data_IF_389914026780
#
_entry.id   IF_389914026780
#
_cell.length_a   1.000
_cell.length_b   1.000
_cell.length_c   1.000
_cell.angle_alpha   90.00
_cell.angle_beta   90.00
_cell.angle_gamma   90.00
#
_symmetry.space_group_name_H-M   'P 1'
#
loop_
_entity.id
_entity.type
_entity.pdbx_description
1 polymer ?
#
# COMPACT_ATOMS: atom_id res chain seq x y z
N UNK A 1 15.16 47.75 43.40
CA UNK A 1 15.38 47.25 42.39
C UNK A 1 17.05 47.09 42.22
N UNK A 2 17.77 45.84 42.39
CA UNK A 2 19.30 46.33 42.28
C UNK A 2 19.51 45.73 40.49
N UNK A 3 20.57 45.88 39.77
CA UNK A 3 20.90 46.11 38.94
C UNK A 3 20.84 44.14 38.60
N UNK A 4 21.40 43.23 39.96
CA UNK A 4 21.53 42.17 39.61
C UNK A 4 19.85 41.01 39.92
N UNK A 5 19.03 41.79 40.22
CA UNK A 5 18.04 41.18 39.46
C UNK A 5 17.03 41.27 38.37
N UNK A 6 17.17 42.70 37.83
CA UNK A 6 17.27 42.80 36.05
C UNK A 6 17.75 41.98 35.34
N UNK A 7 18.96 41.33 35.73
CA UNK A 7 19.89 40.41 35.05
C UNK A 7 19.06 39.07 35.30
N UNK A 8 18.90 38.31 36.73
CA UNK A 8 17.95 37.23 37.33
C UNK A 8 16.90 36.75 36.49
N UNK A 9 16.49 38.27 36.43
CA UNK A 9 14.47 37.80 35.52
C UNK A 9 15.44 37.61 34.26
N UNK A 10 15.76 39.14 33.22
CA UNK A 10 15.91 38.22 31.77
C UNK A 10 17.04 37.12 31.79
N UNK A 11 17.43 36.49 32.92
CA UNK A 11 18.12 34.86 32.54
C UNK A 11 16.84 34.41 32.69
N UNK A 12 16.11 34.39 33.48
CA UNK A 12 14.83 33.13 33.94
C UNK A 12 13.76 33.19 32.98
N UNK A 13 13.57 34.33 32.07
CA UNK A 13 12.85 34.40 30.82
C UNK A 13 13.75 33.99 29.42
N UNK A 14 14.81 33.82 29.24
CA UNK A 14 15.22 33.52 28.39
C UNK A 14 15.86 32.08 28.56
N UNK A 15 15.56 31.50 29.32
CA UNK A 15 15.31 30.21 30.23
C UNK A 15 14.07 29.49 29.77
N UNK A 16 12.97 30.36 30.20
CA UNK A 16 11.64 29.72 29.63
C UNK A 16 11.61 29.58 27.78
N UNK A 17 12.16 30.64 27.74
CA UNK A 17 12.06 30.96 26.22
C UNK A 17 12.59 29.67 25.45
N UNK A 18 14.26 29.25 25.54
CA UNK A 18 14.80 28.21 25.24
C UNK A 18 13.90 26.48 25.66
N UNK A 19 13.86 26.49 26.79
CA UNK A 19 12.62 25.46 27.36
C UNK A 19 11.44 25.13 26.39
N UNK A 20 10.95 26.76 26.07
CA UNK A 20 9.56 26.01 25.28
C UNK A 20 9.99 25.73 23.62
N UNK A 21 10.53 26.16 23.28
CA UNK A 21 11.54 26.27 21.75
C UNK A 21 12.07 24.60 21.92
N UNK A 22 12.79 24.31 22.67
CA UNK A 22 13.22 23.05 22.69
C UNK A 22 12.47 22.08 22.73
N UNK A 23 11.02 22.39 23.50
CA UNK A 23 10.11 21.57 23.27
C UNK A 23 9.20 21.56 21.86
N UNK A 24 9.25 22.39 21.22
CA UNK A 24 8.27 22.06 19.93
C UNK A 24 9.90 21.64 18.68
N UNK A 25 10.75 22.14 19.46
CA UNK A 25 11.31 21.25 18.01
C UNK A 25 11.41 19.55 18.37
N UNK A 26 11.74 19.18 19.80
CA UNK A 26 11.42 17.78 20.25
C UNK A 26 10.28 17.29 19.21
N UNK A 27 9.19 18.13 19.66
CA UNK A 27 7.86 17.74 18.79
C UNK A 27 7.80 17.51 17.45
N UNK A 28 8.26 18.68 16.60
CA UNK A 28 8.80 18.62 15.44
C UNK A 28 9.39 17.45 14.68
N UNK A 29 10.48 17.25 15.60
CA UNK A 29 11.69 15.87 15.32
C UNK A 29 10.88 14.50 15.30
N UNK A 30 10.08 14.69 16.51
CA UNK A 30 9.10 13.18 16.68
C UNK A 30 8.41 13.13 15.24
N UNK A 31 7.25 14.39 14.80
CA UNK A 31 6.92 14.24 13.93
C UNK A 31 7.33 13.81 12.67
N UNK A 32 8.84 14.19 11.93
CA UNK A 32 9.64 13.98 10.95
C UNK A 32 10.11 12.57 10.94
N UNK A 33 10.14 12.23 12.02
CA UNK A 33 10.91 10.82 12.01
C UNK A 33 9.54 9.34 11.96
N UNK A 34 8.69 10.14 12.70
CA UNK A 34 6.90 9.59 12.37
C UNK A 34 6.82 9.42 10.67
N UNK A 35 6.96 9.90 9.82
CA UNK A 35 6.81 10.90 8.76
C UNK A 35 7.67 9.60 8.20
N UNK A 36 9.36 10.17 8.39
CA UNK A 36 10.41 9.27 7.62
C UNK A 36 10.00 7.80 8.07
N UNK A 37 9.74 7.23 8.87
CA UNK A 37 9.34 5.74 8.78
C UNK A 37 7.82 5.27 8.09
N UNK A 38 7.18 5.97 8.27
CA UNK A 38 5.91 5.71 7.05
C UNK A 38 6.05 5.68 5.54
N UNK A 39 7.27 6.93 5.68
CA UNK A 39 7.79 6.64 3.88
C UNK A 39 8.72 5.09 3.84
N UNK A 40 9.44 5.38 4.57
CA UNK A 40 10.59 4.52 4.57
C UNK A 40 9.87 2.82 4.06
N UNK A 41 8.42 2.60 5.00
CA UNK A 41 7.87 1.43 4.87
C UNK A 41 7.41 1.32 3.23
N UNK A 42 6.79 2.28 3.15
CA UNK A 42 6.31 2.40 1.93
C UNK A 42 7.16 2.45 0.67
N UNK A 43 8.24 2.93 0.47
CA UNK A 43 9.48 2.79 -0.53
C UNK A 43 9.69 1.13 -0.70
N UNK A 44 10.01 0.65 0.98
CA UNK A 44 10.53 -0.33 1.13
C UNK A 44 9.50 -1.98 0.30
N UNK A 45 8.69 -1.13 0.52
CA UNK A 45 6.92 -2.79 -0.08
C UNK A 45 6.86 -1.96 -1.48
N UNK A 46 7.55 -0.72 -2.13
CA UNK A 46 7.25 -0.77 -3.91
C UNK A 46 8.23 -1.06 -4.37
N UNK A 47 9.57 -0.76 -3.96
CA UNK A 47 10.58 -1.50 -4.73
C UNK A 47 10.65 -3.50 -4.92
N UNK A 48 9.55 -3.97 -3.83
CA UNK A 48 9.50 -4.93 -3.29
C UNK A 48 8.73 -5.44 -4.63
N UNK A 49 7.72 -4.86 -5.16
CA UNK A 49 6.43 -5.04 -6.37
C UNK A 49 7.49 -4.37 -7.41
N UNK A 50 8.54 -3.82 -7.64
CA UNK A 50 9.20 -3.16 -8.83
C UNK A 50 9.88 -4.28 -8.96
N UNK A 51 10.57 -5.09 -8.36
CA UNK A 51 11.67 -6.18 -8.31
C UNK A 51 10.49 -7.09 -8.93
N UNK A 52 9.22 -7.70 -8.60
CA UNK A 52 8.37 -8.51 -9.21
C UNK A 52 7.88 -8.19 -10.52
N UNK A 53 7.59 -7.05 -10.96
CA UNK A 53 7.09 -6.58 -12.32
C UNK A 53 8.49 -6.35 -13.37
N UNK A 54 9.68 -6.23 -13.10
CA UNK A 54 11.22 -6.67 -13.81
C UNK A 54 11.31 -8.19 -14.34
N UNK A 55 10.74 -9.18 -13.04
CA UNK A 55 10.67 -10.37 -13.17
C UNK A 55 9.33 -11.15 -14.27
N UNK A 56 8.41 -10.16 -14.55
CA UNK A 56 7.52 -10.49 -15.68
C UNK A 56 7.55 -10.79 -16.63
N UNK A 57 7.51 -11.75 -18.05
CA UNK A 57 7.88 -12.16 -18.68
C UNK A 57 7.73 -11.27 -19.78
N UNK A 58 8.67 -10.91 -21.09
CA UNK A 58 8.25 -9.68 -22.26
C UNK A 58 6.66 -9.73 -22.40
N UNK A 59 5.77 -8.88 -22.20
CA UNK A 59 4.59 -8.68 -22.29
C UNK A 59 3.90 -8.91 -21.69
N UNK A 60 4.03 -9.42 -20.75
CA UNK A 60 3.20 -10.07 -19.39
C UNK A 60 2.63 -9.18 -18.83
N UNK A 61 1.30 -8.90 -18.59
CA UNK A 61 0.85 -8.00 -17.95
C UNK A 61 1.15 -7.61 -15.94
N UNK A 62 1.34 -6.63 -15.53
CA UNK A 62 1.05 -6.61 -13.83
C UNK A 62 -0.23 -6.26 -13.56
N UNK A 63 -1.46 -7.35 -12.70
CA UNK A 63 -2.51 -6.86 -12.63
C UNK A 63 -2.35 -6.19 -11.14
N UNK A 64 -3.06 -4.91 -10.61
CA UNK A 64 -2.82 -4.29 -9.41
C UNK A 64 -4.40 -4.33 -8.61
N UNK A 65 -4.78 -4.86 -7.92
CA UNK A 65 -6.04 -5.23 -6.98
C UNK A 65 -6.11 -4.28 -6.09
N UNK A 66 -6.82 -3.03 -6.03
CA UNK A 66 -7.43 -2.48 -4.71
C UNK A 66 -8.35 -2.88 -3.93
N UNK A 67 -7.63 -3.61 -3.02
CA UNK A 67 -8.17 -5.10 -1.93
C UNK A 67 -9.47 -4.45 -0.84
N UNK A 68 -9.48 -2.97 -0.82
CA UNK A 68 -10.80 -2.34 -0.23
C UNK A 68 -11.84 -2.15 -1.02
N UNK A 69 -11.71 -1.55 -2.42
CA UNK A 69 -12.37 -1.65 -3.85
C UNK A 69 -13.06 -3.15 -4.10
N UNK A 70 -12.34 -4.09 -3.84
CA UNK A 70 -12.84 -5.54 -4.05
C UNK A 70 -13.43 -5.98 -3.01
N UNK A 71 -13.24 -5.83 -1.54
CA UNK A 71 -14.23 -6.29 -1.04
C UNK A 71 -15.16 -5.83 -0.63
N UNK A 72 -15.30 -4.32 -0.49
CA UNK A 72 -16.41 -3.70 -0.57
C UNK A 72 -17.66 -3.27 -1.48
N UNK A 73 -17.35 -4.01 -2.48
CA UNK A 73 -18.26 -4.44 -3.66
C UNK A 73 -19.76 -4.98 -3.17
N UNK A 74 -19.49 -5.84 -2.35
CA UNK A 74 -20.54 -6.64 -1.77
C UNK A 74 -21.25 -6.42 -0.51
N UNK A 75 -20.76 -5.32 0.28
CA UNK A 75 -22.10 -4.73 1.26
C UNK A 75 -21.48 -3.36 1.64
N UNK A 76 -22.31 -2.66 2.55
CA UNK A 76 -22.73 -1.26 2.70
C UNK A 76 -21.74 -1.04 3.64
N UNK A 77 -20.48 -0.54 3.15
CA UNK A 77 -19.46 0.26 4.30
C UNK A 77 -19.38 0.46 5.59
N UNK A 78 -20.34 1.37 5.56
CA UNK A 78 -21.23 2.47 6.43
C UNK A 78 -21.23 2.02 7.94
N UNK A 79 -21.06 0.67 7.96
CA UNK A 79 -21.63 -0.39 8.75
C UNK A 79 -20.99 -1.18 9.28
N UNK A 80 -19.86 -1.08 8.47
CA UNK A 80 -18.99 -2.98 9.03
C UNK A 80 -18.06 -2.52 10.08
N UNK A 81 -17.58 -3.87 11.69
CA UNK A 81 -17.14 -3.32 12.37
C UNK A 81 -15.78 -3.73 11.69
N UNK A 82 -14.80 -3.57 12.74
CA UNK A 82 -13.19 -3.57 12.31
C UNK A 82 -13.03 -5.51 12.50
N UNK A 83 -13.98 -6.13 12.61
CA UNK A 83 -13.91 -7.98 12.66
C UNK A 83 -14.48 -8.09 11.31
N UNK A 84 -15.84 -7.58 11.39
CA UNK A 84 -16.12 -7.90 9.74
C UNK A 84 -15.28 -7.38 8.74
N UNK A 85 -14.64 -6.45 8.82
CA UNK A 85 -13.60 -6.09 7.55
C UNK A 85 -12.41 -7.19 7.54
N UNK A 86 -11.85 -7.44 8.56
CA UNK A 86 -11.26 -8.56 8.96
C UNK A 86 -11.19 -9.93 8.47
N UNK A 87 -12.40 -10.40 8.41
CA UNK A 87 -13.52 -11.70 7.81
C UNK A 87 -13.28 -11.32 6.19
N UNK A 88 -13.79 -10.43 6.04
CA UNK A 88 -14.04 -10.03 5.22
C UNK A 88 -12.89 -10.12 3.77
N UNK A 89 -12.15 -9.75 4.47
CA UNK A 89 -10.54 -9.79 3.99
C UNK A 89 -9.98 -11.13 4.18
N UNK A 90 -10.32 -12.07 4.87
CA UNK A 90 -9.72 -13.42 4.87
C UNK A 90 -10.87 -14.41 3.72
N UNK A 91 -11.72 -13.73 4.04
CA UNK A 91 -13.36 -14.63 2.51
C UNK A 91 -12.47 -14.42 1.10
N UNK A 92 -12.17 -13.32 0.74
CA UNK A 92 -11.61 -12.61 -0.55
C UNK A 92 -10.48 -13.07 -0.89
N UNK A 93 -9.06 -13.60 0.45
CA UNK A 93 -8.17 -14.36 -0.35
C UNK A 93 -8.01 -15.67 -0.09
N UNK A 94 -9.14 -16.43 1.03
CA UNK A 94 -9.28 -17.95 0.81
C UNK A 94 -10.01 -18.08 -0.32
N UNK A 95 -11.10 -17.18 -1.01
CA UNK A 95 -11.56 -17.55 -2.17
C UNK A 95 -10.64 -17.29 -3.62
N UNK A 96 -9.68 -16.75 -3.57
CA UNK A 96 -8.04 -16.76 -4.43
C UNK A 96 -7.46 -17.87 -3.84
N UNK A 97 -7.51 -18.77 -3.19
CA UNK A 97 -6.41 -19.76 -2.60
C UNK A 97 -5.31 -19.12 -2.05
N UNK A 98 -5.60 -17.65 -1.44
CA UNK A 98 -4.20 -17.33 -0.96
C UNK A 98 -4.77 -17.59 0.77
N UNK A 99 -3.39 -18.32 1.17
CA UNK A 99 -3.45 -18.26 2.81
C UNK A 99 -2.38 -17.50 3.25
N UNK A 100 -2.32 -16.76 4.22
CA UNK A 100 -1.50 -15.87 4.62
C UNK A 100 -0.49 -17.21 5.10
N UNK A 101 0.84 -16.98 4.90
CA UNK A 101 1.91 -17.90 5.47
C UNK A 101 1.99 -17.55 7.04
N UNK A 102 1.73 -18.85 7.77
CA UNK A 102 1.96 -19.39 8.92
C UNK A 102 2.95 -19.72 9.40
N UNK A 103 3.72 -18.44 10.36
CA UNK A 103 5.45 -18.25 10.36
C UNK A 103 6.19 -19.02 9.39
N UNK A 104 7.03 -17.96 8.70
CA UNK A 104 7.84 -18.28 7.95
C UNK A 104 8.43 -19.94 7.51
N UNK A 105 7.77 -20.55 6.90
CA UNK A 105 8.95 -21.29 6.52
C UNK A 105 9.82 -21.05 5.24
N UNK A 106 10.60 -20.40 5.86
CA UNK A 106 11.98 -19.86 5.33
C UNK A 106 12.68 -21.04 3.98
N UNK A 107 12.12 -22.11 3.76
CA UNK A 107 12.74 -22.90 2.43
C UNK A 107 12.31 -23.12 1.40
N UNK A 108 11.23 -21.68 1.26
CA UNK A 108 10.52 -21.59 -0.35
C UNK A 108 11.77 -20.60 -0.94
N UNK A 109 12.46 -20.95 -1.67
CA UNK A 109 13.50 -19.74 -2.45
C UNK A 109 12.64 -19.06 -3.49
N UNK A 110 12.72 -17.80 -3.30
CA UNK A 110 11.80 -16.37 -4.09
C UNK A 110 11.80 -17.02 -5.57
N UNK A 111 12.99 -17.76 -6.22
CA UNK A 111 13.32 -18.25 -7.45
C UNK A 111 12.44 -19.01 -8.26
N UNK A 112 12.11 -20.64 -7.45
CA UNK A 112 10.78 -21.13 -7.71
C UNK A 112 9.43 -20.79 -7.66
N UNK A 113 9.41 -20.11 -7.78
CA UNK A 113 8.00 -19.35 -7.76
C UNK A 113 7.46 -18.51 -8.84
N UNK A 114 6.21 -18.81 -9.44
CA UNK A 114 5.88 -18.32 -10.95
C UNK A 114 6.00 -16.83 -10.55
N UNK A 115 6.60 -16.21 -11.35
CA UNK A 115 6.06 -14.79 -11.45
C UNK A 115 4.79 -13.74 -11.08
N UNK A 116 4.75 -13.17 -10.42
CA UNK A 116 4.07 -12.17 -9.89
C UNK A 116 3.24 -11.86 -10.38
N UNK A 117 1.83 -12.11 -11.19
CA UNK A 117 1.38 -11.46 -11.92
C UNK A 117 0.48 -10.74 -11.59
N UNK A 118 -0.35 -10.89 -10.18
CA UNK A 118 -1.44 -10.26 -9.56
C UNK A 118 -0.76 -9.48 -8.16
N UNK A 119 -0.92 -7.94 -7.83
CA UNK A 119 -0.80 -7.62 -7.09
C UNK A 119 -2.07 -7.33 -5.88
N UNK A 120 -2.33 -7.23 -5.02
CA UNK A 120 -3.27 -7.13 -3.97
C UNK A 120 -3.06 -6.15 -2.99
N UNK A 121 -3.43 -4.79 -2.66
CA UNK A 121 -3.10 -3.93 -2.09
C UNK A 121 -3.92 -3.53 -1.23
N UNK A 122 -4.43 -3.57 0.12
CA UNK A 122 -5.19 -3.15 1.09
C UNK A 122 -4.44 -2.04 2.47
N UNK A 123 -5.22 -1.26 3.04
CA UNK A 123 -4.77 -0.74 4.20
C UNK A 123 -4.73 -1.32 5.35
N UNK A 124 -3.98 -1.19 5.66
CA UNK A 124 -3.77 -2.18 6.40
C UNK A 124 -2.92 -0.91 7.97
N UNK A 125 -3.09 -1.18 9.61
CA UNK A 125 -2.17 -0.78 10.21
C UNK A 125 -0.69 -1.49 10.29
N UNK A 126 -0.26 -2.20 10.30
CA UNK A 126 0.76 -2.66 10.30
C UNK A 126 1.40 -2.92 8.75
N UNK A 127 2.29 -2.39 8.21
CA UNK A 127 3.07 -2.37 6.94
C UNK A 127 3.54 -3.89 7.13
N UNK A 128 2.73 -4.62 6.15
CA UNK A 128 3.80 -6.14 6.01
C UNK A 128 3.36 -6.45 4.07
N UNK A 129 4.27 -7.40 3.58
CA UNK A 129 3.59 -8.13 2.50
C UNK A 129 4.07 -9.67 2.48
N UNK A 130 3.55 -10.39 1.38
CA UNK A 130 3.96 -11.78 1.25
C UNK A 130 3.32 -12.11 0.11
N UNK A 131 3.79 -12.97 -0.09
CA UNK A 131 3.69 -13.60 -1.86
C UNK A 131 3.20 -15.44 -1.52
N UNK A 132 2.26 -15.74 -2.34
CA UNK A 132 1.32 -16.88 -2.48
C UNK A 132 1.07 -17.55 -3.81
N UNK A 133 2.23 -17.85 -4.34
CA UNK A 133 2.15 -18.30 -6.07
C UNK A 133 2.77 -17.13 -6.61
N UNK A 134 1.58 -17.04 -7.63
CA UNK A 134 1.69 -15.52 -8.57
C UNK A 134 1.14 -14.48 -7.80
N UNK A 135 0.74 -14.68 -6.90
CA UNK A 135 -0.08 -13.18 -5.97
C UNK A 135 0.82 -12.44 -4.96
N UNK A 136 0.83 -11.28 -5.29
CA UNK A 136 1.21 -10.49 -3.86
C UNK A 136 0.51 -10.13 -2.95
N UNK A 137 0.38 -10.18 -1.63
CA UNK A 137 -0.47 -8.98 -1.31
C UNK A 137 -0.03 -8.24 -0.02
N UNK A 138 -0.46 -6.78 -0.30
CA UNK A 138 0.39 -5.96 0.79
C UNK A 138 -0.53 -5.46 1.13
N UNK A 139 -0.03 -4.70 2.74
CA UNK A 139 -0.74 -3.96 3.59
C UNK A 139 0.35 -2.49 3.85
N UNK A 140 -0.46 -1.82 3.15
CA UNK A 140 0.46 -0.35 3.49
C UNK A 140 1.02 -0.35 4.92
N UNK A 141 0.37 -0.37 5.96
CA UNK A 141 0.70 0.35 7.39
C UNK A 141 0.23 2.17 7.22
N UNK A 142 0.54 2.15 8.54
CA UNK A 142 0.17 4.14 8.73
C UNK A 142 -1.10 3.86 9.29
N UNK A 143 -1.53 5.90 8.67
CA UNK A 143 -2.81 6.11 9.49
C UNK A 143 -3.04 7.23 8.36
N UNK A 144 -3.91 7.15 8.03
CA UNK A 144 -4.47 8.17 6.99
C UNK A 144 -5.50 7.87 6.00
N UNK A 145 -6.31 8.68 5.28
CA UNK A 145 -6.64 7.85 4.25
C UNK A 145 -6.18 7.13 2.67
N UNK A 146 -6.80 6.83 1.85
CA UNK A 146 -6.24 6.37 0.96
C UNK A 146 -5.07 5.90 0.37
N UNK A 147 -4.39 5.26 1.59
CA UNK A 147 -2.78 4.79 1.67
C UNK A 147 -2.50 3.80 0.67
N UNK A 148 -3.99 2.87 0.29
CA UNK A 148 -4.04 1.85 -0.52
C UNK A 148 -3.43 2.85 -2.39
N UNK A 149 -4.42 3.88 -2.48
CA UNK A 149 -4.28 4.48 -3.28
C UNK A 149 -3.18 5.24 -3.84
N UNK A 150 -2.51 6.22 -3.37
CA UNK A 150 -1.28 6.42 -3.09
C UNK A 150 -0.27 5.00 -3.58
N UNK A 151 -0.05 4.13 -3.37
CA UNK A 151 1.00 3.31 -3.16
C UNK A 151 1.07 2.95 -4.27
N UNK A 152 -0.55 2.82 -4.90
CA UNK A 152 -0.78 2.30 -6.08
C UNK A 152 0.08 3.54 -7.35
N UNK A 153 -0.51 4.78 -6.82
CA UNK A 153 -0.10 5.41 -7.67
C UNK A 153 1.41 5.61 -7.98
N UNK A 154 2.39 6.05 -6.76
CA UNK A 154 3.48 6.32 -6.46
C UNK A 154 4.18 5.09 -6.97
N UNK A 155 4.17 3.59 -7.16
CA UNK A 155 4.42 2.39 -8.00
C UNK A 155 4.60 2.80 -9.68
N UNK A 156 3.57 3.02 -9.92
CA UNK A 156 3.11 3.39 -11.33
C UNK A 156 3.77 4.10 -12.52
N UNK A 157 3.92 5.31 -11.24
CA UNK A 157 4.83 6.96 -11.33
C UNK A 157 6.22 6.11 -11.28
N UNK A 158 6.81 5.17 -10.38
CA UNK A 158 8.05 5.03 -10.11
C UNK A 158 8.66 3.90 -11.68
N UNK A 159 7.75 3.03 -11.81
CA UNK A 159 7.72 2.15 -13.23
C UNK A 159 7.78 3.64 -14.81
N UNK A 160 6.92 4.36 -14.82
CA UNK A 160 7.12 5.41 -15.58
C UNK A 160 8.29 6.17 -15.56
N UNK A 161 8.78 6.54 -14.34
CA UNK A 161 10.36 7.02 -14.31
C UNK A 161 11.28 6.86 -14.62
N UNK A 162 11.49 5.09 -14.58
CA UNK A 162 12.29 4.37 -14.78
C UNK A 162 12.53 3.65 -15.70
N UNK A 163 11.49 4.43 -16.59
CA UNK A 163 11.42 3.83 -18.45
C UNK A 163 11.02 2.82 -18.74
N UNK A 164 10.28 1.96 -17.24
CA UNK A 164 10.02 0.84 -17.84
C UNK A 164 8.48 0.76 -18.76
N UNK A 165 7.76 0.06 -19.07
CA UNK A 165 6.33 -0.43 -19.49
C UNK A 165 5.27 -0.19 -18.98
N UNK A 166 4.93 0.62 -18.98
CA UNK A 166 3.44 1.18 -17.94
C UNK A 166 2.18 0.92 -18.29
N UNK A 167 2.25 0.40 -19.58
CA UNK A 167 0.73 0.12 -19.88
C UNK A 167 1.16 -1.78 -20.16
N UNK A 168 2.27 -2.45 -19.61
CA UNK A 168 1.81 -3.97 -19.06
C UNK A 168 0.76 -3.40 -17.43
N UNK A 169 0.72 -2.45 -16.93
CA UNK A 169 0.10 -2.30 -15.52
C UNK A 169 -1.22 -2.35 -15.99
N UNK A 170 -2.14 -3.20 -15.40
CA UNK A 170 -3.58 -3.05 -15.06
C UNK A 170 -4.22 -2.58 -13.59
N UNK A 171 -4.69 -1.56 -13.28
CA UNK A 171 -4.86 -1.16 -11.75
C UNK A 171 -6.50 -1.57 -12.15
N UNK A 172 -7.16 -2.60 -10.99
CA UNK A 172 -8.56 -2.75 -10.65
C UNK A 172 -9.00 -1.71 -9.53
N UNK A 173 -9.90 -1.07 -9.86
CA UNK A 173 -10.75 -0.04 -9.01
C UNK A 173 -12.14 0.67 -8.89
N UNK A 174 -12.55 0.69 -8.27
CA UNK A 174 -13.92 1.41 -8.53
C UNK A 174 -14.12 3.08 -8.05
N UNK A 175 -12.78 2.86 -7.67
CA UNK A 175 -12.61 4.73 -7.17
C UNK A 175 -12.03 5.43 -8.67
N UNK A 176 -13.02 6.19 -9.14
CA UNK A 176 -12.95 7.07 -10.41
C UNK A 176 -11.97 8.27 -10.77
N UNK A 177 -11.43 8.85 -8.69
CA UNK A 177 -10.27 9.45 -8.46
C UNK A 177 -8.79 8.83 -9.27
N UNK A 178 -8.92 7.45 -8.53
CA UNK A 178 -7.64 6.96 -9.09
C UNK A 178 -7.53 5.95 -10.09
N UNK A 179 -8.49 5.61 -10.64
CA UNK A 179 -8.71 5.68 -11.96
C UNK A 179 -8.28 6.50 -13.31
N UNK A 180 -8.65 7.72 -12.89
CA UNK A 180 -8.44 8.85 -13.92
C UNK A 180 -6.75 9.17 -13.55
N UNK A 181 -5.98 9.27 -12.70
CA UNK A 181 -4.87 9.21 -12.46
C UNK A 181 -4.44 8.30 -12.99
N UNK A 182 -4.42 7.06 -12.37
CA UNK A 182 -3.73 5.95 -12.81
C UNK A 182 -3.93 6.00 -14.52
N UNK A 183 -4.84 6.15 -15.70
CA UNK A 183 -4.70 6.37 -16.87
C UNK A 183 -4.44 7.39 -17.03
N UNK A 184 -3.95 8.62 -16.56
CA UNK A 184 -2.96 9.79 -16.93
C UNK A 184 -1.60 9.63 -17.05
N UNK A 185 -1.64 8.51 -16.01
CA UNK A 185 0.21 7.88 -16.02
C UNK A 185 0.59 6.87 -16.92
N UNK A 186 -0.45 6.48 -17.34
CA UNK A 186 0.19 5.48 -18.79
C UNK A 186 -0.60 4.09 -18.91
N UNK A 187 -0.93 3.77 -17.77
CA UNK A 187 -1.44 2.81 -17.34
C UNK A 187 -3.11 2.32 -18.02
N UNK A 188 -3.06 0.94 -17.54
CA UNK A 188 -4.73 0.61 -18.00
C UNK A 188 -5.34 0.45 -16.39
N UNK A 189 -6.57 0.95 -16.71
CA UNK A 189 -7.70 0.63 -15.36
C UNK A 189 -8.91 -0.51 -15.83
N UNK A 190 -9.14 -1.39 -15.04
CA UNK A 190 -9.96 -2.32 -15.25
C UNK A 190 -11.43 -2.17 -14.48
N UNK A 191 -12.33 -1.70 -14.54
CA UNK A 191 -13.63 -1.87 -13.44
C UNK A 191 -13.48 -3.54 -13.46
N UNK A 192 -14.17 -3.60 -11.89
CA UNK A 192 -14.36 -4.90 -11.60
C UNK A 192 -15.61 -6.02 -12.32
N UNK A 193 -16.14 -5.50 -13.34
CA UNK A 193 -17.28 -5.55 -13.86
C UNK A 193 -16.94 -6.77 -14.44
N UNK A 194 -15.75 -6.70 -15.56
CA UNK A 194 -15.15 -7.53 -16.30
C UNK A 194 -13.63 -8.47 -16.09
N UNK A 195 -13.43 -8.86 -14.82
CA UNK A 195 -12.34 -9.48 -13.97
C UNK A 195 -12.85 -11.16 -13.81
N UNK A 196 -14.23 -10.83 -12.99
CA UNK A 196 -14.89 -11.32 -12.72
C UNK A 196 -15.76 -12.89 -13.53
N UNK A 197 -16.10 -12.08 -14.76
CA UNK A 197 -16.73 -13.15 -15.75
C UNK A 197 -15.56 -14.13 -16.05
N UNK A 198 -14.04 -13.83 -16.35
CA UNK A 198 -13.32 -14.70 -16.50
C UNK A 198 -12.77 -15.84 -15.92
N UNK A 199 -12.97 -15.66 -15.02
CA UNK A 199 -13.35 -17.22 -13.56
C UNK A 199 -14.08 -17.94 -13.14
N UNK A 200 -15.29 -17.67 -14.07
CA UNK A 200 -16.33 -18.18 -13.43
C UNK A 200 -16.89 -19.32 -15.17
N UNK A 201 -16.18 -18.89 -15.95
CA UNK A 201 -16.44 -19.79 -17.58
C UNK A 201 -15.03 -20.49 -17.82
N UNK A 202 -15.37 -21.51 -16.67
CA UNK A 202 -14.21 -22.43 -17.04
C UNK A 202 -15.12 -23.54 -18.11
N UNK A 203 -14.47 -23.65 -19.12
CA UNK A 203 -14.33 -24.71 -20.43
C UNK A 203 -15.11 -25.62 -20.18
N UNK A 204 -16.80 -25.22 -20.94
CA UNK A 204 -17.86 -26.67 -21.24
C UNK A 204 -16.70 -27.78 -22.24
N UNK A 205 -16.31 -28.91 -22.14
CA UNK A 205 -15.87 -29.67 -23.20
C UNK A 205 -17.12 -29.77 -24.19
N UNK A 206 -17.23 -29.11 -25.47
CA UNK A 206 -17.59 -29.54 -26.25
C UNK A 206 -17.57 -31.15 -26.86
N UNK A 207 -18.56 -32.04 -26.61
CA UNK A 207 -18.40 -33.64 -27.33
C UNK A 207 -17.74 -33.81 -28.31
#
# INVERSE_FOLDING_TARGET
MKSNDIIADARVMHLRELKTSLTDVKARLAKVEAERDVLSAHFSLSLVALRDFERLPEGAGLRIIDGWNAILRLRNVSKLSSEDISRLKKEYLAGLGITPPSDADDSVHPESLPPVATWIIFDGKVANSYRCGEYRVTYTGGIGAHRADRMILDFVNAVRILGLDVSRITVETSDKSLALHVRSAGAKTADYLIASLRHCNGDLPVS
#
